data_IF_373905357365
#
_entry.id   IF_373905357365
#
_cell.length_a   1.000
_cell.length_b   1.000
_cell.length_c   1.000
_cell.angle_alpha   90.00
_cell.angle_beta   90.00
_cell.angle_gamma   90.00
#
_symmetry.space_group_name_H-M   'P 1'
#
loop_
_entity.id
_entity.type
_entity.pdbx_description
1 polymer ?
#
# COMPACT_ATOMS: atom_id res chain seq x y z
N UNK A 1 -9.03 -6.30 -7.76
CA UNK A 1 -8.01 -6.28 -6.46
C UNK A 1 -6.82 -6.85 -7.75
N UNK A 2 -5.40 -6.12 -7.86
CA UNK A 2 -4.58 -6.63 -8.91
C UNK A 2 -3.20 -7.02 -7.89
N UNK A 3 -3.14 -8.13 -7.83
CA UNK A 3 -2.39 -8.66 -6.90
C UNK A 3 -0.71 -8.25 -7.71
N UNK A 4 -0.36 -7.66 -7.12
CA UNK A 4 1.73 -7.04 -7.40
C UNK A 4 2.26 -8.38 -7.03
N UNK A 5 3.10 -8.84 -7.68
CA UNK A 5 4.36 -9.43 -7.10
C UNK A 5 5.18 -9.21 -6.38
N UNK A 6 5.39 -9.67 -4.41
CA UNK A 6 6.04 -8.94 -4.14
C UNK A 6 7.21 -9.23 -3.46
N UNK A 7 7.97 -10.24 -4.26
CA UNK A 7 8.97 -11.09 -4.34
C UNK A 7 8.61 -12.70 -3.15
N UNK A 8 9.75 -13.45 -2.92
CA UNK A 8 9.81 -14.63 -3.05
C UNK A 8 10.45 -14.68 -1.37
N UNK A 9 9.08 -15.52 -0.46
CA UNK A 9 9.87 -16.11 0.10
C UNK A 9 11.06 -16.85 0.27
N UNK A 10 11.87 -17.15 0.30
CA UNK A 10 12.57 -18.40 0.55
C UNK A 10 13.19 -18.74 1.99
N UNK A 11 11.96 -19.61 2.18
CA UNK A 11 12.28 -20.15 4.15
C UNK A 11 13.37 -21.08 3.73
N UNK A 12 14.49 -20.78 2.76
CA UNK A 12 15.83 -21.55 3.12
C UNK A 12 16.85 -21.49 4.33
N UNK A 13 16.97 -22.27 5.18
CA UNK A 13 17.71 -22.01 6.26
C UNK A 13 19.37 -22.03 5.83
N UNK A 14 19.48 -21.27 5.34
CA UNK A 14 21.18 -20.84 4.36
C UNK A 14 21.92 -21.67 5.78
N UNK A 15 22.66 -22.67 5.76
CA UNK A 15 23.88 -22.77 5.99
C UNK A 15 24.03 -22.83 5.45
N UNK A 16 25.45 -22.01 4.84
CA UNK A 16 26.47 -22.06 4.02
C UNK A 16 27.53 -22.14 4.33
N UNK A 17 28.70 -23.48 3.80
CA UNK A 17 28.65 -23.45 2.31
C UNK A 17 29.37 -25.15 2.54
N UNK A 18 28.85 -25.66 0.70
CA UNK A 18 28.77 -27.01 0.47
C UNK A 18 28.38 -27.08 -1.17
N UNK A 19 29.41 -27.12 -1.57
CA UNK A 19 29.45 -27.61 -3.22
C UNK A 19 29.42 -29.23 -2.77
N UNK A 20 28.01 -29.44 -3.05
CA UNK A 20 28.05 -31.27 -2.86
C UNK A 20 26.92 -31.67 -3.54
N UNK A 21 27.17 -32.05 -4.62
CA UNK A 21 26.39 -33.09 -5.41
C UNK A 21 24.81 -33.93 -5.49
N UNK A 22 24.10 -33.71 -6.22
CA UNK A 22 23.38 -34.87 -6.80
C UNK A 22 22.00 -34.73 -5.91
N UNK A 23 20.76 -34.99 -6.58
CA UNK A 23 19.67 -36.02 -5.87
C UNK A 23 19.04 -35.84 -4.86
N UNK A 24 17.96 -35.53 -4.33
CA UNK A 24 16.57 -35.69 -4.05
C UNK A 24 15.68 -34.11 -4.07
N UNK A 25 14.81 -34.67 -4.02
CA UNK A 25 13.37 -33.84 -4.42
C UNK A 25 13.15 -32.90 -3.06
N UNK A 26 14.17 -31.65 -3.36
CA UNK A 26 13.70 -30.62 -2.70
C UNK A 26 12.44 -30.19 -3.14
N UNK A 27 11.13 -30.23 -2.60
CA UNK A 27 9.71 -29.86 -2.95
C UNK A 27 10.04 -28.34 -2.42
N UNK A 28 10.73 -27.44 -3.46
CA UNK A 28 10.94 -25.82 -3.51
C UNK A 28 9.56 -25.40 -3.50
N UNK A 29 8.56 -25.10 -2.15
CA UNK A 29 7.09 -24.56 -2.14
C UNK A 29 7.56 -22.64 -2.95
N UNK A 30 8.01 -22.30 -3.72
CA UNK A 30 8.15 -21.15 -4.56
C UNK A 30 6.27 -20.38 -4.55
N UNK A 31 5.96 -20.06 -3.59
CA UNK A 31 4.76 -19.34 -3.24
C UNK A 31 5.21 -18.12 -3.23
N UNK A 32 4.55 -17.48 -4.71
CA UNK A 32 4.63 -16.24 -5.29
C UNK A 32 3.14 -15.64 -4.17
N UNK A 33 4.11 -14.64 -3.66
CA UNK A 33 3.32 -13.80 -2.60
C UNK A 33 2.05 -12.82 -3.00
N UNK A 34 0.73 -13.06 -3.56
CA UNK A 34 0.21 -11.89 -3.90
C UNK A 34 0.08 -11.39 -2.57
N UNK A 35 0.85 -9.32 -2.23
CA UNK A 35 0.63 -9.17 -1.28
C UNK A 35 -0.84 -7.70 -1.99
N UNK A 36 -1.25 -7.93 -0.26
CA UNK A 36 -2.31 -7.07 -0.65
C UNK A 36 -2.54 -5.44 -0.68
N UNK A 37 -2.45 -4.91 -2.21
CA UNK A 37 -2.25 -3.14 -1.76
C UNK A 37 -3.01 -2.09 -1.73
N UNK A 38 -3.30 -1.03 -1.15
CA UNK A 38 -4.46 0.22 -1.16
C UNK A 38 -3.76 1.36 -1.77
N UNK A 39 -4.91 1.89 -2.00
CA UNK A 39 -4.57 2.93 -2.54
C UNK A 39 -4.77 4.71 -1.59
N UNK A 40 -4.38 4.87 -1.01
CA UNK A 40 -4.54 6.25 0.00
C UNK A 40 -4.44 7.34 -0.34
N UNK A 41 -5.56 8.28 -0.96
CA UNK A 41 -5.50 9.68 -1.60
C UNK A 41 -5.78 10.79 -0.50
N UNK A 42 -5.11 11.49 -0.79
CA UNK A 42 -5.47 13.50 0.10
C UNK A 42 -5.33 14.43 -1.50
N UNK A 43 -5.63 15.45 -1.02
CA UNK A 43 -5.87 16.55 -1.87
C UNK A 43 -4.38 16.25 -2.86
N UNK A 44 -3.45 16.30 -1.70
CA UNK A 44 -1.90 16.61 -2.54
C UNK A 44 -0.98 15.20 -3.14
N UNK A 45 -1.29 14.68 -2.48
CA UNK A 45 -0.65 13.18 -2.25
C UNK A 45 -1.47 11.99 -2.82
N UNK A 46 -1.02 10.83 -3.58
CA UNK A 46 -1.40 9.42 -3.75
C UNK A 46 -0.36 8.58 -2.86
N UNK A 47 -0.48 7.71 -2.11
CA UNK A 47 -0.03 6.66 -1.38
C UNK A 47 -0.19 5.45 -1.82
N UNK A 48 0.32 4.38 -2.12
CA UNK A 48 0.59 2.79 -2.27
C UNK A 48 0.94 2.51 -1.19
N UNK A 49 -0.02 1.52 -0.59
CA UNK A 49 0.40 1.41 1.15
C UNK A 49 -0.03 -0.04 0.79
N UNK A 50 0.77 -1.30 2.04
CA UNK A 50 0.67 -2.46 2.19
C UNK A 50 0.51 -2.41 3.51
N UNK A 51 -0.18 -3.69 4.61
CA UNK A 51 -0.32 -4.37 5.48
C UNK A 51 1.05 -5.30 5.93
N UNK A 52 1.27 -4.43 7.46
CA UNK A 52 2.60 -4.52 8.08
C UNK A 52 2.61 -6.46 7.93
N UNK A 53 1.41 -6.48 8.52
CA UNK A 53 1.49 -8.10 8.92
C UNK A 53 0.44 -8.67 7.73
N UNK A 54 0.64 -9.76 6.75
CA UNK A 54 -0.26 -10.58 6.12
C UNK A 54 -0.58 -11.83 6.72
N UNK A 55 -0.42 -12.06 7.98
CA UNK A 55 -0.86 -13.13 8.40
C UNK A 55 -2.22 -12.66 8.55
N UNK A 56 -3.29 -11.74 9.39
CA UNK A 56 -4.64 -11.41 9.13
C UNK A 56 -4.97 -9.89 8.79
N UNK A 57 -4.28 -9.73 7.50
CA UNK A 57 -4.73 -8.83 7.16
C UNK A 57 -6.15 -8.50 7.12
N UNK A 58 -6.80 -7.37 7.68
CA UNK A 58 -8.17 -6.86 8.01
C UNK A 58 -8.41 -5.65 6.84
N UNK A 59 -9.17 -6.22 6.01
CA UNK A 59 -9.08 -5.43 5.03
C UNK A 59 -9.69 -3.96 4.98
N UNK A 60 -8.80 -3.15 4.58
CA UNK A 60 -9.28 -1.63 4.10
C UNK A 60 -10.83 -1.63 3.67
N UNK A 61 -11.75 -0.85 4.62
CA UNK A 61 -12.75 -0.69 3.34
C UNK A 61 -12.70 0.38 2.40
N UNK A 62 -13.32 0.25 1.47
CA UNK A 62 -12.65 1.04 0.39
C UNK A 62 -13.63 2.05 0.03
N UNK A 63 -13.16 3.20 -0.24
CA UNK A 63 -14.04 4.09 -0.70
C UNK A 63 -14.80 5.20 0.54
N UNK A 64 -13.71 4.78 1.69
CA UNK A 64 -14.06 5.63 3.01
C UNK A 64 -12.79 6.23 3.11
N UNK A 65 -13.34 7.09 4.16
CA UNK A 65 -12.32 8.17 4.78
C UNK A 65 -11.42 7.66 5.67
N UNK A 66 -9.85 8.12 5.83
CA UNK A 66 -9.06 7.41 6.90
C UNK A 66 -8.55 8.74 7.73
N UNK A 67 -7.73 8.38 8.43
CA UNK A 67 -6.75 9.44 9.39
C UNK A 67 -5.42 8.66 9.24
N UNK A 68 -4.65 9.12 9.71
CA UNK A 68 -3.39 8.63 8.95
C UNK A 68 -2.28 9.73 9.90
N UNK A 69 -1.00 8.99 10.20
CA UNK A 69 0.05 9.87 10.40
C UNK A 69 1.36 8.51 10.06
N UNK A 70 2.23 9.55 9.91
CA UNK A 70 3.94 9.04 9.20
C UNK A 70 4.64 8.68 10.55
N UNK A 71 5.30 8.04 10.70
CA UNK A 71 6.43 7.86 11.99
C UNK A 71 7.33 6.89 10.98
N UNK A 72 8.86 7.56 11.16
CA UNK A 72 9.82 6.64 10.52
C UNK A 72 9.17 5.98 8.79
N UNK A 73 9.10 4.51 8.66
CA UNK A 73 8.83 4.01 7.67
C UNK A 73 7.34 3.46 7.51
N UNK A 74 6.95 4.08 8.68
CA UNK A 74 5.41 3.22 8.80
C UNK A 74 5.20 3.78 8.73
N UNK A 75 3.31 4.13 7.96
CA UNK A 75 1.93 4.86 8.34
C UNK A 75 1.28 3.93 9.15
N UNK A 76 0.75 4.79 10.07
CA UNK A 76 -0.54 3.88 11.14
C UNK A 76 -1.24 4.51 10.54
N UNK A 77 -2.54 4.17 10.32
CA UNK A 77 -4.25 4.55 9.31
C UNK A 77 -5.16 4.08 10.54
N UNK A 78 -5.93 4.99 10.90
CA UNK A 78 -7.20 4.17 11.40
C UNK A 78 -8.60 4.91 10.36
N UNK A 79 -9.48 3.72 10.52
CA UNK A 79 -11.02 4.24 9.99
C UNK A 79 -11.58 4.60 11.10
N UNK A 80 -12.50 6.08 11.01
CA UNK A 80 -13.18 6.20 12.10
C UNK A 80 -14.64 5.82 12.06
N UNK A 81 -15.09 5.56 10.85
CA UNK A 81 -16.35 4.83 10.79
C UNK A 81 -16.37 3.68 10.54
N UNK A 82 -15.22 2.49 10.96
CA UNK A 82 -15.39 1.42 10.85
C UNK A 82 -14.94 0.66 12.63
N UNK A 83 -13.72 -0.26 12.68
CA UNK A 83 -13.72 -0.92 13.88
C UNK A 83 -12.96 0.41 15.17
N UNK A 84 -12.60 1.56 14.41
CA UNK A 84 -11.67 2.48 15.08
C UNK A 84 -10.25 1.93 15.43
N UNK A 85 -9.97 1.14 14.71
CA UNK A 85 -8.33 0.57 15.67
C UNK A 85 -7.37 0.70 14.36
N UNK A 86 -6.03 1.25 15.22
CA UNK A 86 -4.82 1.82 14.40
C UNK A 86 -4.32 0.68 13.81
N UNK A 87 -4.09 0.48 12.73
CA UNK A 87 -3.26 -0.14 11.60
C UNK A 87 -2.22 0.44 11.28
N UNK A 88 -0.89 -0.83 11.30
CA UNK A 88 0.74 -0.50 10.63
C UNK A 88 0.23 -0.85 9.04
N UNK A 89 0.84 0.25 8.61
CA UNK A 89 1.02 0.19 6.54
C UNK A 89 2.86 0.24 6.55
N UNK A 90 3.01 -0.31 5.66
CA UNK A 90 4.36 0.07 4.95
C UNK A 90 4.04 0.88 3.67
N UNK A 91 4.72 1.81 3.47
CA UNK A 91 4.39 2.87 2.41
C UNK A 91 5.36 2.23 1.10
N UNK A 92 5.02 2.09 -0.24
CA UNK A 92 5.47 1.32 -0.93
C UNK A 92 5.84 2.47 -2.22
N UNK A 93 4.87 4.00 -2.19
CA UNK A 93 4.91 4.81 -3.61
C UNK A 93 4.44 5.89 -2.85
N UNK A 94 4.47 7.27 -3.23
CA UNK A 94 4.44 7.89 -2.95
C UNK A 94 4.06 8.94 -4.10
N UNK A 95 3.25 9.44 -4.78
CA UNK A 95 3.09 10.31 -6.14
C UNK A 95 2.61 11.66 -5.85
N UNK A 96 2.91 12.75 -5.88
CA UNK A 96 2.34 13.95 -5.80
C UNK A 96 1.06 14.12 -6.83
N UNK A 97 0.47 14.67 -6.13
CA UNK A 97 -0.82 14.96 -7.25
C UNK A 97 -0.49 16.34 -7.90
N UNK A 98 -0.38 16.87 -9.25
CA UNK A 98 -0.44 17.99 -9.88
C UNK A 98 -1.60 18.86 -9.28
N UNK A 99 -1.07 19.93 -8.86
CA UNK A 99 -1.49 21.80 -8.11
C UNK A 99 -2.93 21.31 -9.28
N UNK A 100 -4.27 21.53 -9.20
CA UNK A 100 -5.38 22.01 -10.30
C UNK A 100 -5.17 23.36 -9.56
N UNK A 101 -4.75 23.78 -11.16
CA UNK A 101 -4.66 25.45 -10.92
C UNK A 101 -6.40 25.89 -10.38
N UNK A 102 -6.49 26.78 -9.73
CA UNK A 102 -8.12 27.05 -9.72
C UNK A 102 -8.41 27.58 -10.71
N UNK A 103 -9.65 26.94 -11.20
CA UNK A 103 -10.43 27.48 -12.20
C UNK A 103 -11.28 28.82 -11.78
N UNK A 104 -10.44 29.74 -13.01
CA UNK A 104 -11.34 31.20 -12.29
C UNK A 104 -12.58 31.54 -13.00
N UNK A 105 -13.64 30.79 -12.44
CA UNK A 105 -14.85 30.92 -12.86
C UNK A 105 -14.78 32.59 -13.38
N UNK A 106 -15.08 32.55 -13.96
CA UNK A 106 -15.34 33.92 -15.00
C UNK A 106 -16.26 34.13 -14.57
N UNK A 107 -16.79 35.54 -13.66
CA UNK A 107 -17.83 35.66 -13.39
C UNK A 107 -18.18 37.10 -14.83
N UNK A 108 -18.94 36.10 -15.73
CA UNK A 108 -20.09 37.11 -16.20
C UNK A 108 -20.43 38.06 -15.83
N UNK A 109 -19.96 39.34 -15.83
CA UNK A 109 -20.33 40.81 -16.10
C UNK A 109 -21.32 40.60 -17.33
N UNK A 110 -22.59 40.61 -16.96
CA UNK A 110 -23.59 40.71 -17.98
C UNK A 110 -24.44 42.17 -17.40
N UNK A 111 -24.13 43.34 -17.86
CA UNK A 111 -24.12 44.32 -18.55
C UNK A 111 -26.07 44.95 -17.56
N UNK A 112 -25.75 45.92 -16.42
CA UNK A 112 -26.83 46.98 -16.60
C UNK A 112 -27.13 47.76 -18.09
N UNK A 113 -28.43 47.71 -18.42
CA UNK A 113 -29.41 48.41 -19.19
C UNK A 113 -31.07 48.34 -19.17
#
# INVERSE_FOLDING_TARGET
MNGVNCGWDQRGAMTVPGVLLGTDDQHTKTKQMVCQEYTLENERMTYRIRPKDDKHPTLLPVGESAEFRIRKDKMYLRVPEGDSKERQYVVVSMIPKPEEEPKTAKAGALDKK
#
